data_IF_875270190595
#
_entry.id   IF_875270190595
#
_cell.length_a   1.000
_cell.length_b   1.000
_cell.length_c   1.000
_cell.angle_alpha   90.00
_cell.angle_beta   90.00
_cell.angle_gamma   90.00
#
_symmetry.space_group_name_H-M   'P 1'
#
loop_
_entity.id
_entity.type
_entity.pdbx_description
1 polymer ?
#
# COMPACT_ATOMS: atom_id res chain seq x y z
N UNK A 1 17.28 -62.52 -11.84
CA UNK A 1 16.29 -61.37 -11.36
C UNK A 1 17.10 -60.14 -11.97
N UNK A 2 16.24 -59.21 -13.13
CA UNK A 2 16.92 -58.59 -14.01
C UNK A 2 17.97 -56.98 -13.88
N UNK A 3 18.87 -56.55 -13.40
CA UNK A 3 19.76 -55.32 -13.42
C UNK A 3 19.22 -54.42 -14.23
N UNK A 4 18.47 -54.45 -15.23
CA UNK A 4 17.18 -53.47 -15.92
C UNK A 4 15.99 -53.54 -14.95
N UNK A 5 15.77 -54.09 -14.36
CA UNK A 5 14.42 -54.01 -13.55
C UNK A 5 14.69 -52.82 -12.13
N UNK A 6 15.86 -53.08 -11.87
CA UNK A 6 16.77 -52.33 -10.52
C UNK A 6 16.57 -50.88 -10.91
N UNK A 7 17.30 -50.85 -12.14
CA UNK A 7 17.62 -49.38 -13.11
C UNK A 7 16.46 -48.53 -13.50
N UNK A 8 14.98 -49.05 -13.85
CA UNK A 8 14.10 -48.78 -13.95
C UNK A 8 12.86 -48.21 -12.34
N UNK A 9 13.25 -49.21 -11.42
CA UNK A 9 12.79 -48.51 -10.69
C UNK A 9 13.41 -47.30 -9.73
N UNK A 10 15.17 -47.82 -9.94
CA UNK A 10 16.02 -46.46 -9.81
C UNK A 10 15.25 -44.93 -10.48
N UNK A 11 15.28 -44.95 -11.83
CA UNK A 11 15.09 -44.03 -13.03
C UNK A 11 13.75 -43.45 -12.69
N UNK A 12 12.37 -44.36 -11.99
CA UNK A 12 11.17 -44.05 -11.55
C UNK A 12 11.29 -42.92 -10.34
N UNK A 13 12.37 -43.24 -9.85
CA UNK A 13 12.14 -42.73 -8.29
C UNK A 13 12.83 -41.53 -7.95
N UNK A 14 13.91 -41.48 -9.23
CA UNK A 14 14.72 -40.46 -9.74
C UNK A 14 13.97 -39.10 -9.84
N UNK A 15 12.99 -39.87 -10.78
CA UNK A 15 12.00 -38.80 -11.37
C UNK A 15 10.69 -38.11 -10.61
N UNK A 16 10.22 -39.29 -9.75
CA UNK A 16 9.51 -38.50 -8.49
C UNK A 16 10.09 -37.79 -7.41
N UNK A 17 11.49 -37.91 -7.04
CA UNK A 17 12.11 -37.01 -6.30
C UNK A 17 11.85 -35.47 -6.99
N UNK A 18 12.86 -35.65 -8.11
CA UNK A 18 12.85 -34.14 -8.89
C UNK A 18 11.42 -33.71 -9.29
N UNK A 19 10.35 -34.10 -9.44
CA UNK A 19 8.65 -33.79 -9.45
C UNK A 19 8.28 -33.07 -8.15
N UNK A 20 8.39 -33.74 -7.11
CA UNK A 20 8.71 -33.10 -5.85
C UNK A 20 9.34 -31.81 -5.29
N UNK A 21 10.77 -32.09 -5.44
CA UNK A 21 11.42 -30.74 -5.39
C UNK A 21 11.42 -29.54 -5.95
N UNK A 22 10.56 -29.74 -7.74
CA UNK A 22 10.34 -28.91 -8.45
C UNK A 22 8.66 -28.06 -7.63
N UNK A 23 7.98 -29.24 -7.28
CA UNK A 23 6.80 -28.64 -6.41
C UNK A 23 7.11 -27.26 -5.37
N UNK A 24 7.55 -28.42 -4.34
CA UNK A 24 8.52 -27.68 -3.13
C UNK A 24 8.87 -26.00 -3.63
N UNK A 25 9.78 -25.79 -4.96
CA UNK A 25 10.18 -24.62 -5.46
C UNK A 25 9.11 -23.27 -5.80
N UNK A 26 8.06 -24.22 -6.51
CA UNK A 26 7.26 -23.53 -7.13
C UNK A 26 6.00 -22.64 -5.89
N UNK A 27 6.16 -23.75 -4.21
CA UNK A 27 5.58 -23.07 -3.18
C UNK A 27 5.76 -22.06 -2.62
N UNK A 28 7.77 -22.24 -2.78
CA UNK A 28 8.00 -21.37 -1.47
C UNK A 28 8.40 -20.01 -2.46
N UNK A 29 8.76 -20.22 -3.94
CA UNK A 29 8.58 -18.90 -5.04
C UNK A 29 7.26 -17.67 -4.60
N UNK A 30 5.85 -18.97 -5.01
CA UNK A 30 4.29 -18.03 -5.00
C UNK A 30 4.45 -18.10 -3.01
N UNK A 31 4.78 -18.15 -2.67
CA UNK A 31 4.86 -17.92 -1.04
C UNK A 31 5.58 -16.67 -0.39
N UNK A 32 6.30 -16.90 -1.65
CA UNK A 32 7.08 -15.58 -1.97
C UNK A 32 7.10 -14.41 -2.06
N UNK A 33 6.32 -14.44 -3.26
CA UNK A 33 4.98 -13.31 -4.08
C UNK A 33 3.92 -12.95 -3.07
N UNK A 34 3.54 -13.90 -2.49
CA UNK A 34 2.17 -13.20 -1.45
C UNK A 34 2.71 -12.07 -0.82
N UNK A 35 3.51 -12.49 -0.07
CA UNK A 35 4.48 -11.58 1.16
C UNK A 35 4.54 -10.03 0.74
N UNK A 36 5.10 -10.34 -0.21
CA UNK A 36 5.33 -9.10 -1.26
C UNK A 36 4.16 -8.26 -1.37
N UNK A 37 3.46 -8.99 -2.25
CA UNK A 37 2.11 -8.35 -2.58
C UNK A 37 1.05 -7.62 -1.51
N UNK A 38 1.17 -8.34 -0.23
CA UNK A 38 0.50 -8.08 1.12
C UNK A 38 1.43 -6.46 1.82
N UNK A 39 2.34 -7.22 1.81
CA UNK A 39 3.23 -6.01 2.56
C UNK A 39 2.96 -4.61 1.39
N UNK A 40 3.51 -4.47 0.29
CA UNK A 40 3.06 -3.26 -0.83
C UNK A 40 1.09 -2.80 -0.82
N UNK A 41 0.26 -3.89 -0.21
CA UNK A 41 -1.16 -3.65 0.03
C UNK A 41 -1.24 -2.59 1.24
N UNK A 42 -0.68 -3.41 2.14
CA UNK A 42 -0.81 -2.94 3.91
C UNK A 42 -0.39 -1.46 3.56
N UNK A 43 1.03 -1.20 3.45
CA UNK A 43 1.60 0.31 2.83
C UNK A 43 0.89 1.24 2.05
N UNK A 44 0.19 0.61 1.49
CA UNK A 44 -0.76 1.89 0.34
C UNK A 44 -1.77 2.03 1.33
N UNK A 45 -2.79 0.86 2.17
CA UNK A 45 -3.70 1.31 3.12
C UNK A 45 -3.12 2.41 4.05
N UNK A 46 -1.87 2.18 5.39
CA UNK A 46 -1.54 2.82 5.43
C UNK A 46 -1.09 4.50 5.38
N UNK A 47 -1.08 4.51 4.22
CA UNK A 47 -1.02 5.95 3.64
C UNK A 47 -2.33 6.41 3.13
N UNK A 48 -3.58 5.85 3.06
CA UNK A 48 -5.06 5.96 2.63
C UNK A 48 -5.15 6.46 3.94
N UNK A 49 -4.81 5.90 5.10
CA UNK A 49 -5.26 5.73 6.27
C UNK A 49 -4.70 7.11 6.68
N UNK A 50 -3.57 7.49 6.64
CA UNK A 50 -2.90 8.51 6.94
C UNK A 50 -3.26 9.81 6.44
N UNK A 51 -3.73 10.19 5.67
CA UNK A 51 -4.36 10.66 4.78
C UNK A 51 -5.91 11.43 5.08
N UNK A 52 -6.57 10.22 5.45
CA UNK A 52 -8.05 10.06 5.74
C UNK A 52 -7.89 10.75 7.16
N UNK A 53 -6.77 10.31 8.20
CA UNK A 53 -6.79 11.04 9.46
C UNK A 53 -6.31 12.15 9.82
N UNK A 54 -5.56 12.82 8.87
CA UNK A 54 -5.46 13.99 8.42
C UNK A 54 -6.37 15.27 8.06
N UNK A 55 -7.15 14.46 7.24
CA UNK A 55 -8.54 15.39 6.71
C UNK A 55 -9.39 15.40 8.05
N UNK A 56 -9.70 13.72 8.28
CA UNK A 56 -10.76 14.26 9.20
C UNK A 56 -10.14 14.95 10.31
N UNK A 57 -9.24 15.17 11.09
CA UNK A 57 -8.34 15.96 11.78
C UNK A 57 -8.74 17.44 11.36
N UNK A 58 -8.52 17.93 9.99
CA UNK A 58 -8.42 19.12 9.90
C UNK A 58 -10.43 19.46 9.97
N UNK A 59 -11.11 18.83 9.57
CA UNK A 59 -12.47 19.34 9.70
C UNK A 59 -12.61 19.33 11.11
N UNK A 60 -12.23 18.77 12.48
CA UNK A 60 -12.56 19.65 13.68
C UNK A 60 -11.93 20.68 14.05
N UNK A 61 -13.10 21.60 14.27
CA UNK A 61 -11.94 22.94 14.39
C UNK A 61 -11.26 22.97 15.82
N UNK A 62 -10.09 23.86 16.24
CA UNK A 62 -9.50 23.25 17.41
C UNK A 62 -8.68 22.43 17.42
N UNK A 63 -8.62 21.76 16.95
CA UNK A 63 -7.33 20.30 16.85
C UNK A 63 -6.31 20.91 16.26
N UNK A 64 -4.98 20.56 17.03
CA UNK A 64 -3.34 20.49 16.43
C UNK A 64 -3.21 19.42 15.80
N UNK A 65 -3.01 20.42 14.50
CA UNK A 65 -2.71 19.26 13.22
C UNK A 65 -1.68 19.58 13.17
N UNK A 66 -0.93 18.47 13.02
CA UNK A 66 0.95 17.77 13.21
C UNK A 66 0.74 17.27 11.54
N UNK A 67 1.41 18.52 10.35
CA UNK A 67 1.54 17.79 8.90
C UNK A 67 2.88 17.65 8.99
N UNK A 68 2.90 16.17 8.61
CA UNK A 68 3.99 14.89 8.38
C UNK A 68 4.85 16.07 6.93
N UNK A 69 6.10 16.41 6.98
CA UNK A 69 6.67 16.83 6.19
C UNK A 69 6.85 15.83 4.63
N UNK A 70 5.98 15.07 4.55
CA UNK A 70 5.71 14.05 3.30
C UNK A 70 4.07 14.37 3.13
N UNK A 71 3.32 15.46 3.35
CA UNK A 71 2.43 15.55 3.44
C UNK A 71 1.99 16.88 2.09
N UNK A 72 1.94 17.06 1.09
CA UNK A 72 1.78 18.67 0.11
C UNK A 72 -0.02 19.05 0.42
N UNK A 73 -0.32 19.91 0.19
CA UNK A 73 -1.51 20.11 0.42
C UNK A 73 -1.77 21.34 -0.99
N UNK A 74 -2.46 20.85 -1.41
CA UNK A 74 -3.21 21.79 -2.66
C UNK A 74 -4.61 22.56 -2.83
N UNK A 75 -4.83 23.74 -2.93
CA UNK A 75 -6.24 24.48 -2.74
C UNK A 75 -6.67 24.29 -4.13
N UNK A 76 -8.07 23.58 -4.21
CA UNK A 76 -8.51 23.56 -5.85
C UNK A 76 -9.45 24.67 -6.34
N UNK A 77 -8.96 25.09 -7.42
CA UNK A 77 -9.53 26.25 -8.07
C UNK A 77 -11.67 26.23 -7.32
N UNK A 78 -11.56 25.13 -7.45
CA UNK A 78 -13.25 25.13 -7.28
C UNK A 78 -13.38 24.96 -5.90
N UNK A 79 -14.40 26.40 -5.34
CA UNK A 79 -14.25 26.33 -3.66
C UNK A 79 -15.74 25.93 -3.56
N UNK A 80 -16.30 25.73 -2.04
CA UNK A 80 -17.14 25.52 -1.56
C UNK A 80 -18.03 27.20 -1.61
N UNK A 81 -19.47 27.22 -1.98
CA UNK A 81 -19.88 28.01 -1.37
C UNK A 81 -19.81 28.83 -0.16
N UNK A 82 -20.05 28.01 1.10
CA UNK A 82 -19.23 28.33 2.07
C UNK A 82 -17.82 28.85 2.59
N UNK A 83 -17.62 30.57 2.73
CA UNK A 83 -16.47 30.89 3.10
C UNK A 83 -15.61 30.07 4.05
N UNK A 84 -16.52 28.84 4.92
CA UNK A 84 -15.83 29.02 6.48
C UNK A 84 -14.72 27.59 5.61
N UNK A 85 -15.34 27.03 4.87
CA UNK A 85 -14.37 25.58 4.03
C UNK A 85 -13.34 25.63 2.91
N UNK A 86 -12.85 25.33 2.82
CA UNK A 86 -12.33 25.08 1.82
C UNK A 86 -11.86 23.23 1.18
N UNK A 87 -11.85 23.57 -0.71
CA UNK A 87 -11.39 22.33 -1.34
C UNK A 87 -10.25 22.56 -0.88
N UNK A 88 -9.55 20.85 -0.07
CA UNK A 88 -8.06 20.90 -0.67
C UNK A 88 -8.16 19.14 -1.27
N UNK A 89 -6.74 19.24 -2.18
CA UNK A 89 -5.86 18.15 -2.34
C UNK A 89 -5.34 18.25 -1.93
N UNK A 90 -4.97 17.00 -0.87
CA UNK A 90 -3.99 16.46 -0.33
C UNK A 90 -3.51 15.09 -0.85
N UNK A 91 -1.77 15.33 -0.88
CA UNK A 91 -1.42 14.17 -1.20
C UNK A 91 -0.32 13.77 -0.17
N UNK A 92 -0.66 12.42 0.26
CA UNK A 92 0.53 12.22 1.49
C UNK A 92 1.55 11.09 0.99
N UNK A 93 2.62 11.22 1.26
CA UNK A 93 3.80 9.83 0.29
C UNK A 93 4.06 9.01 1.96
N UNK A 94 4.00 7.66 1.57
CA UNK A 94 4.80 7.51 2.66
C UNK A 94 5.15 5.92 2.34
N UNK A 95 6.76 5.92 2.41
CA UNK A 95 7.17 4.27 2.15
C UNK A 95 7.43 4.44 0.70
N UNK A 96 7.71 5.26 -0.62
CA UNK A 96 7.58 4.86 -1.40
C UNK A 96 6.44 4.93 -2.42
N UNK A 97 5.27 4.99 -1.37
CA UNK A 97 4.00 5.22 -1.63
C UNK A 97 3.27 6.83 -1.90
N UNK A 98 2.33 7.40 -2.85
CA UNK A 98 2.07 8.29 -2.65
C UNK A 98 0.30 7.77 -3.35
N UNK A 99 -0.52 9.00 -2.41
CA UNK A 99 -2.07 8.59 -2.18
C UNK A 99 -2.58 10.20 -2.10
N UNK A 100 -3.54 10.62 -3.34
CA UNK A 100 -4.28 11.86 -3.01
C UNK A 100 -5.47 11.50 -2.73
N UNK A 101 -6.06 12.55 -1.94
CA UNK A 101 -7.33 12.27 -1.26
C UNK A 101 -7.60 13.98 -1.30
N UNK A 102 -9.21 14.12 -1.62
CA UNK A 102 -9.76 15.63 -2.19
C UNK A 102 -10.22 15.45 -0.75
N UNK A 103 -10.23 16.65 -0.07
CA UNK A 103 -11.49 16.69 1.61
C UNK A 103 -11.89 18.20 1.74
N UNK A 104 -12.49 18.18 2.43
CA UNK A 104 -13.49 19.52 2.90
C UNK A 104 -12.51 19.86 3.74
N UNK A 105 -11.74 21.00 4.12
CA UNK A 105 -11.26 20.97 5.61
C UNK A 105 -12.10 22.90 5.93
N UNK A 106 -11.66 22.94 6.94
CA UNK A 106 -11.69 24.82 7.59
C UNK A 106 -10.65 25.76 7.44
N UNK A 107 -11.14 26.42 6.53
CA UNK A 107 -9.89 27.52 5.83
C UNK A 107 -8.88 28.13 6.84
N UNK A 108 -9.34 27.79 8.11
CA UNK A 108 -8.18 27.95 9.62
C UNK A 108 -7.26 27.59 9.36
N UNK A 109 -7.35 26.27 9.03
CA UNK A 109 -6.19 25.49 8.98
C UNK A 109 -4.77 25.42 7.86
N UNK A 110 -5.12 26.22 6.61
CA UNK A 110 -4.48 26.23 5.98
C UNK A 110 -4.34 27.75 6.24
N UNK A 111 -4.53 28.56 6.66
CA UNK A 111 -3.29 30.01 7.36
C UNK A 111 -3.47 30.36 5.60
N UNK A 112 -2.03 31.52 5.50
CA UNK A 112 -1.69 32.57 4.22
C UNK A 112 -1.27 31.66 3.50
N UNK A 113 -1.96 30.33 3.11
CA UNK A 113 -1.29 29.54 2.00
C UNK A 113 -1.19 30.27 0.57
N UNK A 114 -0.31 30.23 -0.15
CA UNK A 114 -0.11 31.28 -0.91
C UNK A 114 -1.27 31.00 -2.63
#
# INVERSE_FOLDING_TARGET
>A
MNRAYAGYILMEFIIGLILVMFMLGMIVTVQGKMKDSERVMASRRQAVYLAESQLAQMQIPGQNIKFTPDTQIQVLKEQPSDKRFVWINMTVKHQGHQTTLVGLVYRTYLGDLP
#
